data_IF_655244161198
#
_entry.id   IF_655244161198
#
_cell.length_a   1.000
_cell.length_b   1.000
_cell.length_c   1.000
_cell.angle_alpha   90.00
_cell.angle_beta   90.00
_cell.angle_gamma   90.00
#
_symmetry.space_group_name_H-M   'P 1'
#
loop_
_entity.id
_entity.type
_entity.pdbx_description
1 polymer ?
#
# COMPACT_ATOMS: atom_id res chain seq x y z
N UNK A 1 22.17 7.36 3.91
CA UNK A 1 22.33 8.13 2.60
C UNK A 1 21.48 8.63 2.55
N UNK A 2 20.23 7.88 2.19
CA UNK A 2 18.89 8.10 1.71
C UNK A 2 18.23 8.74 2.49
N UNK A 3 17.94 8.61 3.83
CA UNK A 3 17.41 9.56 5.26
C UNK A 3 17.44 11.10 4.21
N UNK A 4 18.72 10.98 4.68
CA UNK A 4 19.30 12.94 4.37
C UNK A 4 18.59 12.67 2.74
N UNK A 5 18.73 12.34 1.75
CA UNK A 5 18.03 12.91 0.65
C UNK A 5 16.15 12.90 0.65
N UNK A 6 15.89 12.41 1.12
CA UNK A 6 14.12 12.01 1.85
C UNK A 6 13.61 13.40 2.47
N UNK A 7 14.63 13.76 3.66
CA UNK A 7 14.75 14.43 4.97
C UNK A 7 15.09 16.00 4.07
N UNK A 8 16.08 16.08 3.15
CA UNK A 8 16.97 16.91 2.73
C UNK A 8 16.46 17.15 1.17
N UNK A 9 15.07 17.01 0.79
CA UNK A 9 14.73 16.99 -0.25
C UNK A 9 15.18 17.07 -1.64
N UNK A 10 16.34 15.90 -1.64
CA UNK A 10 16.75 15.47 -2.66
C UNK A 10 15.63 14.73 -3.80
N UNK A 11 14.84 14.27 -3.57
CA UNK A 11 13.97 13.48 -4.51
C UNK A 11 12.05 13.84 -4.34
N UNK A 12 11.61 15.19 -4.77
CA UNK A 12 10.40 15.29 -4.76
C UNK A 12 9.86 14.57 -4.96
N UNK A 13 8.78 14.61 -3.82
CA UNK A 13 7.51 13.47 -3.79
C UNK A 13 7.10 12.72 -5.21
N UNK A 14 6.48 14.02 -6.02
CA UNK A 14 6.62 14.39 -7.55
C UNK A 14 7.71 12.86 -8.38
N UNK A 15 8.01 12.75 -8.25
CA UNK A 15 9.21 11.57 -8.91
C UNK A 15 8.53 10.53 -8.98
N UNK A 16 7.77 9.76 -7.61
CA UNK A 16 7.53 8.85 -7.95
C UNK A 16 5.79 8.63 -8.60
N UNK A 17 5.28 9.68 -8.32
CA UNK A 17 3.76 10.32 -9.06
C UNK A 17 4.43 10.13 -10.95
N UNK A 18 5.59 10.64 -11.46
CA UNK A 18 6.67 10.04 -12.85
C UNK A 18 6.40 8.76 -12.95
N UNK A 19 6.99 8.15 -12.08
CA UNK A 19 7.46 6.37 -11.80
C UNK A 19 6.16 5.99 -11.86
N UNK A 20 5.18 6.40 -11.59
CA UNK A 20 4.18 5.27 -11.55
C UNK A 20 3.52 5.62 -13.12
N UNK A 21 3.67 6.53 -13.56
CA UNK A 21 2.89 7.18 -14.80
C UNK A 21 3.45 5.75 -15.76
N UNK A 22 4.92 5.27 -15.85
CA UNK A 22 5.74 5.13 -16.14
C UNK A 22 5.52 3.61 -16.37
N UNK A 23 4.51 3.31 -15.71
CA UNK A 23 4.73 1.83 -15.09
C UNK A 23 3.21 1.15 -15.72
N UNK A 24 2.87 0.17 -15.97
CA UNK A 24 1.36 -0.19 -16.57
C UNK A 24 0.46 -0.50 -15.31
N UNK A 25 -0.31 0.09 -15.13
CA UNK A 25 -1.68 0.03 -14.14
C UNK A 25 -2.17 -1.47 -14.32
N UNK A 26 -2.02 -2.11 -13.12
CA UNK A 26 -2.42 -3.68 -12.52
C UNK A 26 -3.99 -3.35 -12.71
N UNK A 27 -5.01 -3.93 -13.99
CA UNK A 27 -6.31 -4.08 -14.02
C UNK A 27 -6.90 -5.31 -12.86
N UNK A 28 -8.00 -4.63 -12.07
CA UNK A 28 -8.20 -5.24 -11.16
C UNK A 28 -8.43 -7.05 -11.83
N UNK A 29 -7.86 -7.71 -10.64
CA UNK A 29 -7.69 -9.48 -10.77
C UNK A 29 -9.05 -9.51 -10.36
N UNK A 30 -10.43 -9.48 -10.30
CA UNK A 30 -11.51 -10.20 -9.79
C UNK A 30 -11.58 -10.00 -8.12
N UNK A 31 -10.97 -9.18 -7.45
CA UNK A 31 -11.06 -8.84 -6.23
C UNK A 31 -10.83 -7.62 -5.71
N UNK A 32 -11.25 -6.46 -6.56
CA UNK A 32 -11.85 -5.17 -5.99
C UNK A 32 -13.14 -5.63 -5.98
N UNK A 33 -13.58 -4.86 -4.84
CA UNK A 33 -15.34 -4.94 -4.74
C UNK A 33 -15.98 -4.14 -5.82
N UNK A 34 -16.43 -4.85 -6.87
CA UNK A 34 -16.90 -3.92 -7.88
C UNK A 34 -18.18 -2.88 -7.30
N UNK A 35 -18.35 -2.51 -6.21
CA UNK A 35 -19.42 -1.46 -5.55
C UNK A 35 -18.08 -0.66 -5.52
N UNK A 36 -16.68 -0.38 -5.75
CA UNK A 36 -16.17 1.19 -5.26
C UNK A 36 -15.77 1.99 -6.85
N UNK A 37 -16.32 2.72 -6.95
CA UNK A 37 -15.97 3.74 -8.16
C UNK A 37 -14.42 4.34 -7.89
N UNK A 38 -13.66 4.20 -8.71
CA UNK A 38 -12.12 4.41 -8.70
C UNK A 38 -12.56 6.01 -9.64
N UNK A 39 -11.53 6.93 -8.85
CA UNK A 39 -11.46 8.41 -9.95
C UNK A 39 -10.43 7.62 -11.34
N UNK A 40 -10.81 8.47 -12.21
CA UNK A 40 -10.24 8.12 -13.57
C UNK A 40 -8.58 7.85 -13.81
N UNK A 41 -8.06 8.87 -12.88
CA UNK A 41 -6.78 8.57 -12.99
C UNK A 41 -5.87 7.62 -11.68
N UNK A 42 -6.48 7.15 -11.24
CA UNK A 42 -6.23 5.72 -10.35
C UNK A 42 -5.31 4.86 -10.85
N UNK A 43 -4.24 4.47 -10.20
CA UNK A 43 -2.92 3.47 -10.69
C UNK A 43 -2.60 2.84 -9.74
N UNK A 44 -2.14 1.36 -9.55
CA UNK A 44 -1.93 0.90 -8.94
C UNK A 44 -0.74 -0.30 -9.64
N UNK A 45 0.36 -0.79 -8.95
CA UNK A 45 1.26 -1.89 -8.84
C UNK A 45 1.72 -2.67 -7.90
N UNK A 46 1.78 -4.08 -8.03
CA UNK A 46 2.71 -5.05 -7.10
C UNK A 46 3.68 -5.16 -7.51
N UNK A 47 4.86 -5.24 -6.48
CA UNK A 47 5.99 -6.01 -6.36
C UNK A 47 6.40 -6.89 -5.38
N UNK A 48 7.25 -7.83 -5.55
CA UNK A 48 7.30 -9.04 -4.15
C UNK A 48 7.05 -10.39 -4.55
N UNK A 49 6.54 -10.68 -3.52
CA UNK A 49 5.74 -12.19 -3.83
C UNK A 49 4.50 -11.80 -3.86
N UNK A 50 3.73 -13.23 -4.48
CA UNK A 50 2.35 -13.51 -4.02
C UNK A 50 2.51 -14.81 -3.46
N UNK A 51 1.26 -15.11 -2.94
CA UNK A 51 0.56 -16.40 -2.55
C UNK A 51 -1.12 -16.52 -2.55
N UNK A 52 -1.66 -17.66 -3.63
CA UNK A 52 -2.74 -17.86 -4.09
C UNK A 52 -3.22 -19.05 -3.85
N UNK A 53 -3.81 -19.61 -2.95
CA UNK A 53 -3.47 -21.13 -3.01
C UNK A 53 -2.52 -21.94 -2.98
N UNK A 54 -2.10 -22.68 -3.60
CA UNK A 54 -1.14 -23.51 -4.10
C UNK A 54 -0.02 -22.97 -4.57
N UNK A 55 -0.34 -21.48 -5.09
CA UNK A 55 0.24 -21.06 -6.04
C UNK A 55 1.21 -20.07 -5.44
N UNK A 56 2.67 -20.26 -5.35
CA UNK A 56 3.44 -19.15 -4.55
C UNK A 56 4.98 -18.61 -5.57
N UNK A 57 4.92 -17.21 -5.48
CA UNK A 57 6.07 -17.19 -6.21
C UNK A 57 6.20 -15.85 -6.39
N UNK A 58 7.14 -15.40 -7.41
CA UNK A 58 7.44 -14.07 -7.73
C UNK A 58 6.45 -13.08 -8.50
N UNK A 59 5.84 -11.80 -8.22
CA UNK A 59 5.48 -11.52 -9.25
C UNK A 59 6.38 -10.90 -10.30
N UNK A 60 5.33 -10.90 -11.61
CA UNK A 60 5.82 -11.03 -12.88
C UNK A 60 6.63 -9.12 -12.82
N UNK A 61 5.82 -8.16 -12.40
CA UNK A 61 6.46 -6.84 -12.30
C UNK A 61 7.64 -6.89 -11.81
N UNK A 62 7.78 -7.57 -10.72
CA UNK A 62 9.15 -7.66 -9.72
C UNK A 62 10.45 -8.03 -10.80
N UNK A 63 10.47 -9.04 -12.01
CA UNK A 63 11.43 -9.51 -12.76
C UNK A 63 11.21 -8.21 -13.96
N UNK A 64 9.87 -8.12 -14.44
CA UNK A 64 9.90 -7.03 -15.23
C UNK A 64 10.87 -5.73 -15.10
N UNK A 65 10.39 -5.01 -13.60
CA UNK A 65 10.89 -3.74 -13.15
C UNK A 65 12.02 -3.62 -11.81
N UNK A 66 13.12 -4.31 -12.15
CA UNK A 66 14.12 -5.28 -11.35
C UNK A 66 14.38 -3.45 -10.23
N UNK A 67 14.46 -2.37 -11.72
CA UNK A 67 15.12 -1.29 -10.85
C UNK A 67 13.83 -0.42 -10.12
N UNK A 68 13.04 -0.71 -10.50
CA UNK A 68 11.63 -0.24 -9.64
C UNK A 68 11.36 -0.96 -8.23
N UNK A 69 11.75 -2.51 -8.25
CA UNK A 69 11.61 -2.76 -7.11
C UNK A 69 13.11 -2.34 -5.84
N UNK A 70 14.12 -2.46 -6.66
CA UNK A 70 15.35 -1.60 -5.84
C UNK A 70 14.96 -0.54 -4.80
N UNK A 71 14.24 0.76 -6.18
CA UNK A 71 14.71 1.60 -5.62
C UNK A 71 13.52 2.02 -4.16
N UNK A 72 12.07 1.04 -4.47
CA UNK A 72 11.31 0.86 -3.05
C UNK A 72 11.55 0.40 -2.04
N UNK A 73 12.30 -0.90 -2.35
CA UNK A 73 12.94 -1.34 -1.51
C UNK A 73 13.97 -0.09 -0.35
N UNK A 74 15.11 0.47 -1.35
CA UNK A 74 15.59 1.19 -0.48
C UNK A 74 14.87 2.63 0.09
N UNK A 75 13.57 3.10 -0.29
CA UNK A 75 12.89 4.02 0.14
C UNK A 75 12.12 3.55 1.34
N UNK A 76 11.69 2.07 1.26
CA UNK A 76 11.29 1.29 2.15
C UNK A 76 12.20 1.06 3.68
N UNK A 77 13.68 0.68 3.25
CA UNK A 77 14.68 0.94 4.29
C UNK A 77 14.94 2.28 4.95
N UNK A 78 15.03 3.07 3.80
CA UNK A 78 15.36 4.49 4.36
C UNK A 78 14.15 4.73 6.01
N UNK A 79 12.98 5.14 5.40
CA UNK A 79 11.75 5.27 6.39
C UNK A 79 11.64 4.62 7.29
N UNK A 80 11.72 3.81 7.28
CA UNK A 80 10.93 2.44 8.26
C UNK A 80 12.08 1.82 8.67
N UNK A 81 13.41 1.66 8.40
CA UNK A 81 14.52 0.66 9.01
C UNK A 81 14.38 -0.67 8.50
N UNK A 82 15.12 -1.18 9.06
CA UNK A 82 15.42 -2.77 8.69
C UNK A 82 13.80 -3.83 9.06
N UNK A 83 12.85 -3.42 8.40
CA UNK A 83 11.23 -3.91 7.89
C UNK A 83 11.45 -4.83 6.94
N UNK A 84 11.00 -6.24 7.65
CA UNK A 84 10.72 -7.27 6.68
C UNK A 84 9.55 -7.39 6.27
N UNK A 85 9.33 -7.40 4.71
CA UNK A 85 8.37 -7.21 3.87
C UNK A 85 8.31 -7.91 2.91
N UNK A 86 7.54 -8.90 2.60
CA UNK A 86 6.97 -9.93 1.51
C UNK A 86 6.95 -9.32 0.34
N UNK A 87 6.02 -8.30 -0.01
CA UNK A 87 5.49 -7.70 -1.13
C UNK A 87 5.30 -5.57 -0.70
N UNK A 88 5.22 -5.30 -2.04
CA UNK A 88 4.98 -3.60 -2.33
C UNK A 88 4.02 -3.75 -3.07
N UNK A 89 3.23 -2.10 -2.62
CA UNK A 89 2.14 -2.53 -3.54
C UNK A 89 2.21 -0.37 -3.96
N UNK A 90 2.02 -0.10 -5.11
CA UNK A 90 2.46 1.41 -5.14
C UNK A 90 0.94 1.26 -5.39
N UNK A 91 0.46 2.90 -4.85
CA UNK A 91 -0.83 3.42 -5.38
C UNK A 91 -1.54 4.42 -5.58
N UNK A 92 -1.92 5.37 -6.55
CA UNK A 92 -2.46 6.66 -6.76
C UNK A 92 -3.96 6.51 -6.52
N UNK A 93 -4.78 7.43 -6.13
CA UNK A 93 -6.07 7.55 -6.10
C UNK A 93 -6.58 6.07 -5.88
N UNK A 94 -5.97 5.21 -5.59
CA UNK A 94 -6.88 4.26 -5.46
C UNK A 94 -7.67 3.82 -3.74
N UNK A 95 -8.88 3.44 -4.21
CA UNK A 95 -9.94 2.92 -3.10
C UNK A 95 -10.02 1.55 -3.03
N UNK A 96 -9.80 0.61 -1.94
CA UNK A 96 -9.74 -1.06 -1.71
C UNK A 96 -10.96 -1.11 -0.62
N UNK A 97 -11.73 -1.70 -1.21
CA UNK A 97 -12.93 -2.62 -0.57
C UNK A 97 -12.30 -3.14 0.86
N UNK A 98 -13.08 -3.22 1.52
CA UNK A 98 -12.61 -3.52 3.01
C UNK A 98 -12.58 -5.24 3.17
N UNK A 99 -11.54 -5.86 3.39
CA UNK A 99 -11.04 -7.07 3.15
C UNK A 99 -9.85 -7.34 4.14
N UNK A 100 -9.70 -9.01 4.95
CA UNK A 100 -8.98 -9.43 5.51
C UNK A 100 -7.54 -9.96 4.93
N UNK A 101 -6.63 -9.84 5.74
CA UNK A 101 -5.49 -10.60 4.89
C UNK A 101 -4.87 -12.01 5.84
N UNK A 102 -5.83 -12.76 5.72
CA UNK A 102 -5.36 -13.52 6.97
C UNK A 102 -4.43 -14.38 6.91
N UNK A 103 -3.56 -14.54 6.27
CA UNK A 103 -2.77 -14.88 5.69
C UNK A 103 -1.05 -14.09 5.32
N UNK A 104 -1.21 -13.00 6.18
CA UNK A 104 -0.34 -11.81 6.71
C UNK A 104 0.37 -12.78 7.96
N UNK A 105 1.89 -12.37 8.41
CA UNK A 105 2.73 -13.27 9.74
C UNK A 105 2.19 -12.23 10.71
N UNK A 106 1.60 -12.69 11.47
CA UNK A 106 1.04 -12.26 12.77
C UNK A 106 1.75 -11.65 13.61
N UNK A 107 3.32 -11.23 13.71
CA UNK A 107 4.24 -10.25 14.30
C UNK A 107 4.68 -9.42 13.51
N UNK A 108 4.66 -9.39 12.20
CA UNK A 108 5.22 -8.69 10.72
C UNK A 108 3.75 -7.38 10.82
N UNK A 109 3.20 -6.16 10.75
CA UNK A 109 2.43 -5.41 10.46
C UNK A 109 2.57 -4.90 9.06
N UNK A 110 1.47 -4.42 8.59
CA UNK A 110 1.47 -3.64 7.80
C UNK A 110 1.90 -2.18 7.73
N UNK A 111 3.01 -1.97 6.75
CA UNK A 111 3.15 -0.52 6.42
C UNK A 111 3.10 0.25 5.40
N UNK A 112 2.10 1.61 5.76
CA UNK A 112 1.37 2.17 4.95
C UNK A 112 2.36 3.32 4.66
N UNK A 113 2.99 4.20 3.71
CA UNK A 113 4.12 5.20 3.43
C UNK A 113 3.45 6.23 2.89
N UNK A 114 2.95 7.62 3.05
CA UNK A 114 2.59 8.43 1.73
C UNK A 114 3.99 8.68 1.17
N UNK A 115 3.77 8.54 -0.50
CA UNK A 115 4.70 9.41 -1.45
C UNK A 115 4.40 10.53 -1.85
N UNK A 116 3.76 11.36 -1.67
CA UNK A 116 3.23 12.45 -1.25
C UNK A 116 2.15 13.30 -0.36
N UNK A 117 2.16 14.62 -0.76
CA UNK A 117 1.08 15.61 0.28
C UNK A 117 -0.46 15.28 -0.55
N UNK A 118 -1.32 15.13 0.10
CA UNK A 118 -2.29 14.64 -0.42
C UNK A 118 -3.66 15.00 0.90
N UNK A 119 -5.04 15.50 -0.04
CA UNK A 119 -6.04 15.32 0.91
C UNK A 119 -7.32 14.16 1.07
N UNK A 120 -7.73 13.49 1.98
CA UNK A 120 -8.60 13.05 1.79
C UNK A 120 -8.50 11.41 1.35
N UNK A 121 -7.57 10.80 1.44
CA UNK A 121 -7.08 9.77 1.96
C UNK A 121 -6.85 8.95 3.68
N UNK A 122 -7.75 8.25 3.63
CA UNK A 122 -7.57 7.62 4.57
C UNK A 122 -7.56 6.08 4.96
N UNK A 123 -7.31 5.57 5.90
CA UNK A 123 -7.02 3.62 6.02
C UNK A 123 -8.72 3.40 7.15
N UNK A 124 -9.37 2.87 6.86
CA UNK A 124 -10.05 1.87 8.03
C UNK A 124 -9.49 0.60 8.50
N UNK A 125 -9.31 0.70 9.97
CA UNK A 125 -8.81 -0.46 10.41
C UNK A 125 -9.59 -0.96 11.61
N UNK A 126 -10.43 -2.31 11.33
CA UNK A 126 -10.89 -2.87 12.35
C UNK A 126 -11.15 -3.16 13.50
N UNK A 127 -11.72 -2.97 14.47
CA UNK A 127 -11.70 -2.39 16.22
C UNK A 127 -13.12 -2.78 16.71
N UNK A 128 -13.28 -3.47 17.56
CA UNK A 128 -13.90 -3.55 18.37
C UNK A 128 -14.69 -2.32 19.23
N UNK A 129 -13.59 -1.54 19.15
CA UNK A 129 -13.66 -0.40 20.15
C UNK A 129 -13.91 0.87 18.90
N UNK A 130 -13.88 0.61 17.80
CA UNK A 130 -14.45 1.87 16.97
C UNK A 130 -15.71 2.53 16.69
N UNK A 131 -15.20 3.56 16.59
CA UNK A 131 -15.96 5.10 16.35
C UNK A 131 -17.03 4.84 15.41
N UNK A 132 -16.21 4.73 14.01
CA UNK A 132 -16.98 4.62 13.10
C UNK A 132 -17.28 3.13 12.56
N UNK A 133 -18.60 3.28 12.42
CA UNK A 133 -19.18 1.91 11.36
C UNK A 133 -19.25 1.85 10.03
N UNK A 134 -18.71 1.24 8.84
CA UNK A 134 -18.98 1.29 7.77
C UNK A 134 -19.62 0.12 7.08
N UNK A 135 -19.77 -1.20 7.75
CA UNK A 135 -21.44 -2.14 7.01
C UNK A 135 -22.12 -1.88 8.65
N UNK A 136 -23.34 -1.41 8.55
CA UNK A 136 -24.25 -1.41 9.56
C UNK A 136 -24.92 -2.95 9.65
N UNK A 137 -25.06 -4.05 8.61
CA UNK A 137 -26.02 -5.28 8.62
C UNK A 137 -24.88 -6.27 8.88
N UNK A 138 -23.45 -6.07 8.76
CA UNK A 138 -22.04 -6.72 9.27
C UNK A 138 -21.57 -6.53 10.79
N UNK A 139 -22.15 -4.96 11.22
CA UNK A 139 -21.69 -4.68 12.46
C UNK A 139 -20.09 -4.16 12.42
N UNK A 140 -19.67 -4.09 11.21
CA UNK A 140 -18.31 -3.50 11.25
C UNK A 140 -18.03 -2.43 11.62
N UNK A 141 -17.23 -2.56 12.98
CA UNK A 141 -16.81 -1.23 13.16
C UNK A 141 -15.41 -1.10 13.05
N UNK A 142 -14.85 0.05 13.69
CA UNK A 142 -13.16 0.42 13.38
C UNK A 142 -12.72 1.91 13.34
N UNK A 143 -11.70 1.83 13.63
CA UNK A 143 -11.06 3.32 13.43
C UNK A 143 -10.62 3.86 11.86
N UNK A 144 -11.05 5.06 12.00
CA UNK A 144 -10.34 5.70 10.40
C UNK A 144 -9.07 6.44 10.69
N UNK A 145 -7.97 6.28 10.07
CA UNK A 145 -6.79 6.77 10.16
C UNK A 145 -6.17 7.48 9.12
N UNK A 146 -5.56 8.78 9.75
CA UNK A 146 -5.55 10.02 8.36
C UNK A 146 -3.60 8.91 7.48
N UNK A 147 -3.40 9.02 6.52
CA UNK A 147 -2.41 8.79 5.84
C UNK A 147 -1.63 10.09 5.95
N UNK A 148 -0.46 10.11 7.07
CA UNK A 148 0.65 11.01 7.65
C UNK A 148 1.87 10.32 7.80
N UNK A 149 2.74 11.67 7.17
CA UNK A 149 4.19 11.50 7.43
C UNK A 149 4.76 10.98 8.85
N UNK A 150 5.65 10.00 9.00
CA UNK A 150 6.61 9.09 8.05
C UNK A 150 5.91 8.07 7.49
N UNK A 151 4.74 7.61 8.26
CA UNK A 151 4.42 6.09 7.76
C UNK A 151 3.25 6.00 9.02
N UNK A 152 2.76 4.86 8.52
CA UNK A 152 1.06 4.26 9.55
C UNK A 152 1.22 2.89 9.02
N UNK A 153 1.92 2.33 10.60
CA UNK A 153 1.84 0.60 10.58
C UNK A 153 0.49 0.41 11.07
N UNK A 154 -0.03 -1.00 10.67
CA UNK A 154 -1.57 -1.46 11.09
C UNK A 154 -1.26 -2.87 11.16
N UNK A 155 -2.39 -3.62 11.44
CA UNK A 155 -2.75 -5.00 11.38
C UNK A 155 -3.69 -5.07 10.77
N UNK A 156 -3.83 -5.99 9.48
CA UNK A 156 -5.17 -6.05 8.27
C UNK A 156 -5.48 -7.72 8.50
N UNK A 157 -5.13 -8.30 9.64
CA UNK A 157 -5.65 -9.62 10.03
C UNK A 157 -7.10 -9.74 9.88
#
# INVERSE_FOLDING_TARGET
>A
MATCCLHSKWAPFGVFGQLLDGLPSMQDSRHSSPSIDQPSDYKSIFFGAYSQGPLVGLRAQTRRYPMVSRLLNAVIYTLCGAYSHSTVFLARNRAMGLHSDPHNHKEVPNVLIPLSVFAGGQLFVESEEGDVCLDMQNNIRGHMHPITLPFLAFDAQ
#
